data_IF_153593845284
#
_entry.id   IF_153593845284
#
_cell.length_a   1.000
_cell.length_b   1.000
_cell.length_c   1.000
_cell.angle_alpha   90.00
_cell.angle_beta   90.00
_cell.angle_gamma   90.00
#
_symmetry.space_group_name_H-M   'P 1'
#
loop_
_entity.id
_entity.type
_entity.pdbx_description
1 polymer ?
#
# COMPACT_ATOMS: atom_id res chain seq x y z
N UNK A 1 10.17 14.83 10.98
CA UNK A 1 9.72 15.02 9.78
C UNK A 1 10.88 13.92 9.26
N UNK A 2 10.50 12.61 8.96
CA UNK A 2 10.86 11.49 8.55
C UNK A 2 11.32 11.32 7.20
N UNK A 3 12.95 10.90 6.69
CA UNK A 3 13.46 11.34 5.68
C UNK A 3 12.75 10.39 4.06
N UNK A 4 11.93 9.69 4.58
CA UNK A 4 11.27 9.37 3.26
C UNK A 4 9.84 10.30 2.79
N UNK A 5 10.05 11.16 3.74
CA UNK A 5 8.99 12.15 3.09
C UNK A 5 9.90 13.15 2.02
N UNK A 6 10.78 13.27 2.14
CA UNK A 6 11.98 14.13 1.63
C UNK A 6 12.58 13.51 0.12
N UNK A 7 12.14 12.26 0.13
CA UNK A 7 12.47 11.39 -1.43
C UNK A 7 11.39 11.46 -1.92
N UNK A 8 10.71 11.13 -2.03
CA UNK A 8 9.21 11.23 -2.73
C UNK A 8 8.67 12.85 -3.03
N UNK A 9 9.28 13.50 -3.03
CA UNK A 9 8.85 15.17 -3.09
C UNK A 9 10.07 15.34 -4.30
N UNK A 10 11.35 14.60 -4.50
CA UNK A 10 12.40 15.07 -5.21
C UNK A 10 11.89 14.81 -6.88
N UNK A 11 12.00 15.92 -7.50
CA UNK A 11 12.23 15.62 -9.29
C UNK A 11 12.82 14.33 -9.40
N UNK A 12 12.20 13.50 -10.19
CA UNK A 12 12.88 12.72 -10.93
C UNK A 12 13.28 13.13 -12.60
N UNK A 13 14.70 12.77 -12.24
CA UNK A 13 15.44 12.99 -13.53
C UNK A 13 15.74 11.77 -14.19
N UNK A 14 15.52 11.13 -15.28
CA UNK A 14 16.11 10.02 -15.92
C UNK A 14 17.54 9.68 -16.30
N UNK A 15 18.39 10.61 -16.61
CA UNK A 15 19.77 10.69 -16.55
C UNK A 15 20.37 10.84 -15.37
N UNK A 16 20.42 11.26 -14.15
CA UNK A 16 20.64 10.54 -13.12
C UNK A 16 20.54 8.97 -12.82
N UNK A 17 22.73 8.42 -11.91
CA UNK A 17 22.73 7.07 -12.44
C UNK A 17 21.90 6.11 -11.19
N UNK A 18 21.02 7.22 -10.04
CA UNK A 18 20.19 6.42 -9.37
C UNK A 18 19.16 6.57 -9.64
N UNK A 19 18.98 6.57 -11.19
CA UNK A 19 16.69 6.88 -11.44
C UNK A 19 16.36 5.56 -11.64
N UNK A 20 17.29 4.50 -12.01
CA UNK A 20 16.57 3.12 -12.19
C UNK A 20 16.55 2.47 -10.79
N UNK A 21 17.39 2.74 -9.81
CA UNK A 21 17.27 2.47 -8.71
C UNK A 21 15.73 3.06 -7.69
N UNK A 22 16.02 3.70 -8.25
CA UNK A 22 14.00 5.20 -7.23
C UNK A 22 13.32 4.57 -8.01
N UNK A 23 13.23 4.41 -9.37
CA UNK A 23 12.24 3.99 -9.95
C UNK A 23 11.63 2.28 -9.27
N UNK A 24 12.47 1.43 -9.30
CA UNK A 24 12.09 0.33 -8.66
C UNK A 24 11.66 -0.12 -7.16
N UNK A 25 12.47 0.92 -6.43
CA UNK A 25 12.12 1.43 -5.02
C UNK A 25 10.47 1.56 -4.64
N UNK A 26 10.46 2.67 -5.84
CA UNK A 26 8.50 2.80 -5.94
C UNK A 26 7.79 1.90 -5.90
N UNK A 27 8.46 0.94 -7.45
CA UNK A 27 7.51 -0.35 -8.01
C UNK A 27 7.51 -1.59 -6.69
N UNK A 28 8.23 -1.60 -6.06
CA UNK A 28 8.64 -2.67 -5.11
C UNK A 28 7.82 -2.58 -3.90
N UNK A 29 8.07 -0.96 -3.62
CA UNK A 29 6.98 -0.39 -2.44
C UNK A 29 5.24 -0.98 -2.50
N UNK A 30 5.12 0.00 -4.16
CA UNK A 30 3.83 -0.56 -4.48
C UNK A 30 3.15 -1.77 -4.10
N UNK A 31 4.36 -2.83 -4.94
CA UNK A 31 3.97 -4.25 -4.98
C UNK A 31 3.57 -4.64 -3.75
N UNK A 32 4.89 -4.76 -2.59
CA UNK A 32 4.71 -4.83 -1.16
C UNK A 32 2.94 -4.41 -0.78
N UNK A 33 2.82 -2.99 -0.73
CA UNK A 33 1.64 -2.85 0.19
C UNK A 33 0.17 -3.29 -1.05
N UNK A 34 0.49 -3.76 -1.95
CA UNK A 34 -0.48 -4.13 -2.43
C UNK A 34 -0.94 -5.53 -1.86
N UNK A 35 0.35 -6.26 -1.63
CA UNK A 35 0.02 -7.56 -0.98
C UNK A 35 -0.42 -7.21 0.44
N UNK A 36 0.03 -6.45 1.45
CA UNK A 36 -0.58 -6.23 2.62
C UNK A 36 -1.79 -5.68 2.49
N UNK A 37 -2.29 -4.78 1.91
CA UNK A 37 -3.88 -4.48 1.53
C UNK A 37 -4.40 -5.53 1.42
N UNK A 38 -4.43 -6.43 0.29
CA UNK A 38 -5.31 -7.62 0.03
C UNK A 38 -5.15 -7.86 1.68
N UNK A 39 -4.22 -8.63 2.35
CA UNK A 39 -4.48 -9.38 3.56
C UNK A 39 -5.34 -8.82 4.57
N UNK A 40 -5.23 -6.93 4.88
CA UNK A 40 -6.02 -6.60 5.86
C UNK A 40 -7.36 -6.31 5.40
N UNK A 41 -7.44 -6.15 3.89
CA UNK A 41 -8.90 -6.38 3.70
C UNK A 41 -9.58 -7.15 3.96
N UNK A 42 -8.56 -8.84 3.54
CA UNK A 42 -9.14 -10.12 3.76
C UNK A 42 -9.78 -10.04 5.87
N UNK A 43 -9.00 -9.82 6.09
CA UNK A 43 -8.96 -9.60 7.92
C UNK A 43 -10.05 -8.30 8.50
N UNK A 44 -10.15 -7.48 7.52
CA UNK A 44 -11.42 -6.75 7.98
C UNK A 44 -12.84 -7.50 7.42
N UNK A 45 -12.79 -8.22 6.34
CA UNK A 45 -14.60 -8.61 6.09
C UNK A 45 -14.24 -9.93 7.21
N UNK A 46 -13.73 -10.47 7.51
CA UNK A 46 -13.83 -11.65 8.29
C UNK A 46 -14.19 -11.07 9.70
N UNK A 47 -13.37 -9.70 10.04
CA UNK A 47 -13.88 -9.73 11.50
C UNK A 47 -15.29 -8.70 11.21
N UNK A 48 -15.54 -8.05 10.67
CA UNK A 48 -16.97 -7.62 9.97
C UNK A 48 -17.69 -8.33 9.56
N UNK A 49 -17.47 -9.41 9.34
CA UNK A 49 -18.45 -11.13 8.97
C UNK A 49 -18.75 -11.22 10.39
N UNK A 50 -18.13 -11.59 11.44
CA UNK A 50 -17.95 -11.94 12.59
C UNK A 50 -19.38 -11.17 13.66
N UNK A 51 -19.27 -10.04 13.79
CA UNK A 51 -20.39 -9.30 13.70
C UNK A 51 -21.53 -9.33 13.47
N UNK A 52 -21.26 -8.57 12.27
CA UNK A 52 -23.03 -8.65 11.51
C UNK A 52 -23.56 -9.64 11.09
N UNK A 53 -23.21 -11.18 10.66
CA UNK A 53 -23.55 -12.65 11.13
C UNK A 53 -24.13 -12.82 12.69
N UNK A 54 -23.40 -11.96 13.95
CA UNK A 54 -23.20 -12.41 15.03
C UNK A 54 -22.70 -13.81 15.57
N UNK A 55 -21.71 -14.31 14.60
CA UNK A 55 -20.53 -15.26 14.37
C UNK A 55 -19.50 -14.85 15.71
N UNK A 56 -19.72 -14.61 17.13
CA UNK A 56 -19.17 -14.62 18.33
C UNK A 56 -18.89 -15.35 19.32
N UNK A 57 -17.95 -16.85 17.84
CA UNK A 57 -18.02 -17.82 19.16
C UNK A 57 -16.23 -18.16 18.80
N UNK A 58 -15.84 -18.85 19.92
CA UNK A 58 -14.25 -19.12 20.05
C UNK A 58 -13.78 -20.18 18.65
N UNK A 59 -12.46 -20.06 18.19
CA UNK A 59 -12.34 -20.61 17.20
C UNK A 59 -10.97 -21.09 17.60
N UNK A 60 -10.68 -21.30 19.17
CA UNK A 60 -9.83 -22.28 19.70
C UNK A 60 -9.66 -23.93 20.18
N UNK A 61 -9.25 -24.34 19.97
CA UNK A 61 -9.20 -25.80 20.00
C UNK A 61 -10.13 -26.34 21.11
N UNK A 62 -9.81 -25.59 22.39
CA UNK A 62 -10.63 -25.87 23.98
C UNK A 62 -11.83 -25.48 24.18
N UNK A 63 -12.54 -24.03 23.17
CA UNK A 63 -13.49 -23.56 23.25
C UNK A 63 -13.74 -23.37 22.12
N UNK A 64 -14.02 -23.83 20.75
CA UNK A 64 -14.48 -23.85 19.80
C UNK A 64 -16.05 -24.05 19.69
N UNK A 65 -16.72 -22.92 18.95
CA UNK A 65 -18.07 -22.89 19.37
C UNK A 65 -18.76 -21.94 20.66
N UNK A 66 -17.84 -22.19 21.73
CA UNK A 66 -18.51 -20.80 22.20
C UNK A 66 -18.60 -19.75 22.56
N UNK A 67 -19.48 -19.53 22.73
CA UNK A 67 -19.81 -17.77 22.56
C UNK A 67 -18.67 -17.02 23.27
N UNK A 68 -18.09 -16.03 22.61
CA UNK A 68 -17.14 -15.28 23.08
C UNK A 68 -17.79 -14.36 24.46
N UNK A 69 -16.57 -14.25 25.68
CA UNK A 69 -16.83 -13.45 26.49
C UNK A 69 -17.36 -12.07 26.19
N UNK A 70 -17.45 -11.31 27.01
CA UNK A 70 -17.43 -9.85 26.78
C UNK A 70 -15.90 -8.80 26.47
N UNK A 71 -14.93 -9.62 27.55
CA UNK A 71 -13.63 -9.20 27.14
C UNK A 71 -13.35 -9.49 25.55
N UNK A 72 -13.66 -10.40 25.13
CA UNK A 72 -13.08 -11.06 23.84
C UNK A 72 -13.52 -10.66 22.52
N UNK A 73 -14.86 -10.42 23.38
CA UNK A 73 -16.00 -9.62 21.92
C UNK A 73 -14.97 -8.06 21.66
N UNK A 74 -15.09 -7.48 22.63
CA UNK A 74 -14.14 -5.41 22.79
C UNK A 74 -12.67 -5.91 22.41
N UNK A 75 -11.95 -7.15 22.31
CA UNK A 75 -11.08 -7.55 22.10
C UNK A 75 -10.83 -7.58 19.93
N UNK A 76 -12.03 -8.74 19.77
CA UNK A 76 -12.31 -8.24 18.54
C UNK A 76 -12.95 -7.09 17.72
N UNK A 77 -13.38 -5.99 18.28
CA UNK A 77 -13.66 -4.96 18.30
C UNK A 77 -12.90 -4.10 18.06
N UNK A 78 -12.11 -3.99 18.98
CA UNK A 78 -11.33 -3.05 18.63
C UNK A 78 -10.15 -3.47 17.59
N UNK A 79 -9.52 -4.34 17.52
CA UNK A 79 -8.90 -5.42 16.22
C UNK A 79 -9.32 -5.18 14.78
N UNK A 80 -11.28 -4.76 14.68
CA UNK A 80 -11.65 -4.51 13.71
C UNK A 80 -11.27 -3.00 13.18
N UNK A 81 -11.54 -2.10 14.32
CA UNK A 81 -11.06 -1.03 13.95
C UNK A 81 -9.56 -0.69 13.31
N UNK A 82 -8.88 -0.87 14.06
CA UNK A 82 -7.64 -1.16 13.96
C UNK A 82 -7.10 -1.16 12.97
N UNK A 83 -7.37 -3.23 11.86
CA UNK A 83 -7.86 -3.05 11.33
C UNK A 83 -8.19 -2.12 10.34
N UNK A 84 -9.46 -1.39 9.75
CA UNK A 84 -9.85 -0.06 8.90
C UNK A 84 -9.13 0.99 9.53
N UNK A 85 -8.26 1.32 10.36
CA UNK A 85 -7.85 2.60 10.55
C UNK A 85 -6.36 1.89 9.47
N UNK A 86 -5.64 1.29 9.81
CA UNK A 86 -4.58 0.57 8.91
C UNK A 86 -4.84 0.45 7.51
N UNK A 87 -5.92 -0.31 6.97
CA UNK A 87 -6.56 0.18 5.64
C UNK A 87 -6.65 1.35 5.58
N UNK A 88 -7.43 2.53 5.51
CA UNK A 88 -7.67 4.17 5.03
C UNK A 88 -5.77 4.19 5.09
N UNK A 89 -4.65 4.10 6.09
CA UNK A 89 -3.60 4.57 5.72
C UNK A 89 -3.00 4.10 4.70
N UNK A 90 -2.88 2.74 4.45
CA UNK A 90 -2.45 1.72 3.41
C UNK A 90 -2.92 2.73 2.12
N UNK A 91 -4.35 2.51 1.63
CA UNK A 91 -4.91 3.04 0.71
C UNK A 91 -4.22 4.89 0.52
N UNK A 92 -4.36 5.44 1.34
CA UNK A 92 -3.28 6.69 0.91
C UNK A 92 -2.10 7.00 0.91
N UNK A 93 -1.12 5.51 1.38
CA UNK A 93 0.05 5.37 1.09
C UNK A 93 -0.11 5.09 -0.40
N UNK A 94 -0.89 4.11 -0.89
CA UNK A 94 -0.79 3.48 -2.10
C UNK A 94 -0.73 4.30 -3.42
N UNK A 95 -1.82 5.10 -3.17
CA UNK A 95 -2.65 6.73 -4.38
C UNK A 95 -1.49 7.36 -4.34
N UNK A 96 -0.62 7.71 -2.96
CA UNK A 96 0.35 8.47 -3.19
C UNK A 96 2.01 8.10 -3.48
N UNK A 97 2.10 7.11 -4.03
CA UNK A 97 2.85 5.80 -4.76
C UNK A 97 2.49 5.77 -6.22
N UNK A 98 1.06 5.83 -6.89
CA UNK A 98 0.74 5.15 -8.04
C UNK A 98 1.12 6.81 -8.38
N UNK A 99 0.39 7.94 -8.00
CA UNK A 99 0.56 9.20 -8.02
C UNK A 99 2.37 9.59 -8.66
N UNK A 100 2.79 9.08 -7.68
CA UNK A 100 4.37 9.31 -8.13
C UNK A 100 5.05 8.41 -8.82
N UNK A 101 4.36 7.31 -9.29
CA UNK A 101 4.90 6.26 -10.38
C UNK A 101 4.19 6.99 -11.47
N UNK A 102 4.00 7.75 -11.41
CA UNK A 102 2.74 8.38 -12.60
C UNK A 102 3.88 9.18 -13.27
N UNK A 103 4.25 10.32 -12.04
CA UNK A 103 4.66 11.56 -12.70
C UNK A 103 6.14 10.73 -12.64
N UNK A 104 6.87 9.87 -12.66
CA UNK A 104 8.44 9.49 -12.93
C UNK A 104 7.98 8.87 -13.97
N UNK A 105 6.65 8.16 -14.89
CA UNK A 105 6.51 7.59 -16.06
C UNK A 105 6.74 8.52 -17.08
N UNK A 106 5.77 9.66 -16.83
CA UNK A 106 5.90 11.11 -17.45
C UNK A 106 6.85 11.81 -17.96
N UNK A 107 8.10 12.08 -16.47
CA UNK A 107 9.36 11.99 -16.60
C UNK A 107 10.15 11.19 -17.60
N UNK A 108 10.28 10.50 -17.65
CA UNK A 108 10.82 9.29 -18.57
C UNK A 108 10.38 9.51 -19.84
N UNK A 109 9.07 9.51 -19.98
CA UNK A 109 8.83 9.73 -21.86
C UNK A 109 8.88 10.76 -22.56
N UNK A 110 8.93 12.30 -21.34
CA UNK A 110 9.22 13.24 -21.81
C UNK A 110 10.95 13.44 -22.49
N UNK A 111 11.89 12.94 -21.10
CA UNK A 111 13.41 12.66 -21.78
C UNK A 111 13.58 11.55 -22.52
N UNK A 112 12.46 10.64 -23.01
CA UNK A 112 12.52 9.33 -23.68
C UNK A 112 12.57 10.63 -25.44
N UNK A 113 11.71 11.61 -25.78
CA UNK A 113 11.43 12.19 -26.70
C UNK A 113 12.52 12.97 -26.91
N UNK A 114 12.73 13.79 -26.29
CA UNK A 114 13.80 14.70 -26.63
C UNK A 114 15.32 13.98 -26.35
N UNK A 115 15.56 13.25 -26.37
CA UNK A 115 16.91 12.04 -26.74
C UNK A 115 16.59 11.75 -28.09
N UNK A 116 15.51 10.96 -28.47
CA UNK A 116 15.35 11.12 -29.73
C UNK A 116 15.46 11.67 -31.00
N UNK A 117 14.66 12.56 -30.24
CA UNK A 117 14.64 13.98 -31.02
C UNK A 117 16.10 14.69 -31.47
N UNK A 118 17.12 14.77 -30.77
CA UNK A 118 18.23 15.26 -30.57
C UNK A 118 19.44 14.23 -31.69
N UNK A 119 19.24 12.57 -31.39
CA UNK A 119 20.07 11.96 -32.36
C UNK A 119 19.02 11.77 -33.70
N UNK A 120 18.13 12.19 -34.13
CA UNK A 120 17.59 12.27 -35.59
C UNK A 120 17.94 13.72 -36.12
N UNK A 121 19.04 14.43 -35.32
CA UNK A 121 19.50 15.79 -36.23
C UNK A 121 21.21 15.45 -36.88
N UNK A 122 21.28 14.39 -36.39
CA UNK A 122 22.85 13.91 -36.74
C UNK A 122 22.75 12.80 -38.07
N UNK A 123 22.12 12.59 -39.35
CA UNK A 123 22.27 12.36 -40.43
C UNK A 123 22.01 13.32 -40.96
#
# INVERSE_FOLDING_TARGET
>A
MSAEVIVLRQPFDPSEPEAERRYDDIVVRINRLSAERERNRRTCVELERQFVQNDLCAKTEEASGEPLTETERRKRLIRLIDASCLRIEQDKEYDRLCTRLDEMNQDLDEWARQYWAHQGEGE
#
